data_IF_956175668871
#
_entry.id   IF_956175668871
#
_cell.length_a   1.000
_cell.length_b   1.000
_cell.length_c   1.000
_cell.angle_alpha   90.00
_cell.angle_beta   90.00
_cell.angle_gamma   90.00
#
_symmetry.space_group_name_H-M   'P 1'
#
loop_
_entity.id
_entity.type
_entity.pdbx_description
1 polymer ?
#
# COMPACT_ATOMS: atom_id res chain seq x y z
N UNK A 1 -1.26 -10.00 31.14
CA UNK A 1 -1.08 -11.37 31.11
C UNK A 1 -1.80 -11.66 29.63
N UNK A 2 -0.63 -11.93 28.73
CA UNK A 2 -0.78 -12.68 27.16
C UNK A 2 -1.51 -13.94 27.25
N UNK A 3 -3.31 -13.88 27.12
CA UNK A 3 -3.11 -15.75 26.51
C UNK A 3 -2.71 -15.84 25.36
N UNK A 4 -1.50 -16.43 25.07
CA UNK A 4 -0.96 -16.57 23.42
C UNK A 4 -1.36 -18.60 23.71
N UNK A 5 -2.78 -19.26 23.29
CA UNK A 5 -3.20 -20.49 23.61
C UNK A 5 -2.30 -21.36 22.10
N UNK A 6 -1.38 -22.07 22.75
CA UNK A 6 -0.55 -22.79 21.82
C UNK A 6 -0.91 -23.67 21.53
N UNK A 7 -2.45 -24.20 21.34
CA UNK A 7 -2.68 -25.61 21.29
C UNK A 7 -3.24 -25.78 20.28
N UNK A 8 -3.50 -24.68 19.63
CA UNK A 8 -4.64 -24.68 18.42
C UNK A 8 -3.69 -24.74 16.68
N UNK A 9 -3.65 -25.62 16.03
CA UNK A 9 -3.42 -26.05 14.94
C UNK A 9 -3.12 -24.44 14.36
N UNK A 10 -3.94 -23.12 14.42
CA UNK A 10 -4.01 -21.93 14.11
C UNK A 10 -3.74 -21.16 15.29
N UNK A 11 -2.25 -20.86 15.64
CA UNK A 11 -2.06 -19.72 17.04
C UNK A 11 -2.46 -18.29 16.31
N UNK A 12 -3.68 -18.14 17.30
CA UNK A 12 -4.14 -16.79 17.32
C UNK A 12 -3.94 -15.54 18.62
N UNK A 13 -3.87 -14.49 18.18
CA UNK A 13 -3.14 -13.56 18.89
C UNK A 13 -3.84 -12.66 19.36
N UNK A 14 -4.77 -12.18 20.37
CA UNK A 14 -6.17 -11.52 20.78
C UNK A 14 -5.53 -11.01 21.54
N UNK A 15 -5.87 -9.55 21.25
CA UNK A 15 -5.78 -8.37 21.68
C UNK A 15 -6.66 -7.19 21.64
N UNK A 16 -8.22 -6.57 22.49
CA UNK A 16 -9.07 -6.43 21.77
C UNK A 16 -9.34 -5.33 22.97
N UNK A 17 -9.70 -4.22 23.02
CA UNK A 17 -10.36 -3.39 23.95
C UNK A 17 -9.68 -2.41 25.36
N UNK A 18 -7.83 -3.16 24.77
CA UNK A 18 -6.64 -2.42 26.11
C UNK A 18 -6.21 -1.30 25.82
N UNK A 19 -7.39 -0.53 25.12
CA UNK A 19 -7.19 1.15 24.57
C UNK A 19 -5.44 1.62 24.34
N UNK A 20 -4.78 0.33 23.26
CA UNK A 20 -3.53 0.24 22.81
C UNK A 20 -3.09 1.56 22.03
N UNK A 21 -2.49 2.52 22.43
CA UNK A 21 -1.96 3.63 21.25
C UNK A 21 -0.82 3.32 20.25
N UNK A 22 0.16 2.54 20.90
CA UNK A 22 0.88 1.77 19.85
C UNK A 22 1.14 0.04 19.92
N UNK A 23 1.39 -0.43 19.34
CA UNK A 23 2.05 -1.93 19.12
C UNK A 23 3.62 -1.26 19.97
N UNK A 24 3.62 -1.95 21.19
CA UNK A 24 5.79 -1.92 21.55
C UNK A 24 6.19 -2.73 20.99
N UNK A 25 7.38 -2.05 20.42
CA UNK A 25 8.61 -2.58 20.15
C UNK A 25 9.32 -3.76 20.33
N UNK A 26 9.49 -5.03 19.91
CA UNK A 26 9.66 -6.55 20.30
C UNK A 26 9.00 -7.06 21.00
N UNK A 27 7.23 -6.52 21.11
CA UNK A 27 6.50 -7.71 21.28
C UNK A 27 6.03 -8.60 20.57
N UNK A 28 5.54 -8.57 19.07
CA UNK A 28 5.99 -8.94 18.08
C UNK A 28 6.77 -10.33 17.69
N UNK A 29 8.28 -9.71 17.78
CA UNK A 29 9.96 -10.82 17.81
C UNK A 29 9.26 -12.24 18.35
N UNK A 30 8.58 -12.49 19.17
CA UNK A 30 8.53 -13.84 19.94
C UNK A 30 7.87 -14.79 18.69
N UNK A 31 6.44 -14.18 17.77
CA UNK A 31 5.89 -14.85 16.88
C UNK A 31 6.54 -15.14 15.69
N UNK A 32 7.79 -14.33 15.27
CA UNK A 32 8.80 -14.69 14.68
C UNK A 32 8.81 -15.96 14.45
N UNK A 33 9.58 -16.81 15.66
CA UNK A 33 10.56 -18.03 16.20
C UNK A 33 9.58 -19.34 16.53
N UNK A 34 8.26 -19.09 16.39
CA UNK A 34 7.05 -20.12 16.62
C UNK A 34 7.09 -21.29 15.64
N UNK A 35 7.17 -22.66 16.42
CA UNK A 35 7.68 -23.79 15.50
C UNK A 35 6.11 -24.49 15.68
N UNK A 36 5.62 -24.81 14.46
CA UNK A 36 4.46 -26.38 14.95
C UNK A 36 5.15 -27.36 15.73
N UNK A 37 4.63 -27.77 16.62
CA UNK A 37 5.44 -29.09 16.87
C UNK A 37 4.44 -30.47 16.08
N UNK A 38 5.34 -31.25 15.88
CA UNK A 38 4.97 -32.21 14.68
C UNK A 38 3.59 -33.30 15.24
N UNK A 39 2.63 -32.91 14.79
CA UNK A 39 1.57 -34.01 15.34
C UNK A 39 2.22 -35.50 14.19
N UNK A 40 2.59 -36.18 15.18
CA UNK A 40 2.71 -37.46 15.36
C UNK A 40 1.79 -38.38 15.24
N UNK A 41 0.80 -38.29 14.13
CA UNK A 41 -0.28 -38.93 14.17
C UNK A 41 0.01 -40.58 13.67
N UNK A 42 0.71 -40.49 12.19
CA UNK A 42 0.99 -41.63 11.58
C UNK A 42 1.96 -41.40 10.68
N UNK A 43 3.29 -42.58 10.28
CA UNK A 43 4.87 -42.00 9.50
C UNK A 43 3.69 -41.36 8.39
N UNK A 44 4.41 -40.69 7.63
CA UNK A 44 4.29 -40.45 6.11
C UNK A 44 4.12 -41.41 5.42
N UNK A 45 3.09 -41.33 4.82
CA UNK A 45 2.94 -42.65 3.76
C UNK A 45 3.86 -42.20 2.51
N UNK A 46 4.31 -41.27 2.00
CA UNK A 46 5.03 -41.00 1.23
C UNK A 46 6.10 -39.87 1.54
N UNK A 47 7.33 -40.15 0.88
CA UNK A 47 8.38 -38.98 1.16
C UNK A 47 8.28 -37.58 0.98
N UNK A 48 7.02 -37.02 -0.30
CA UNK A 48 6.71 -35.97 -0.42
C UNK A 48 5.95 -34.90 0.07
N UNK A 49 5.04 -35.57 1.46
CA UNK A 49 4.47 -35.23 2.48
C UNK A 49 4.75 -34.18 3.63
N UNK A 50 6.09 -32.98 3.08
CA UNK A 50 6.94 -32.42 4.33
C UNK A 50 5.77 -30.89 4.64
N UNK A 51 4.78 -31.17 5.97
CA UNK A 51 4.07 -30.23 6.07
C UNK A 51 5.05 -29.25 6.67
N UNK A 52 4.94 -27.75 7.02
CA UNK A 52 5.54 -27.05 7.09
C UNK A 52 5.31 -26.64 8.57
N UNK A 53 6.64 -26.64 9.12
CA UNK A 53 6.85 -26.66 11.05
C UNK A 53 6.30 -25.16 10.98
N UNK A 54 6.14 -23.86 10.27
CA UNK A 54 6.34 -22.82 10.55
C UNK A 54 4.13 -22.73 10.92
N UNK A 55 3.74 -22.35 12.15
CA UNK A 55 2.28 -21.95 12.54
C UNK A 55 1.86 -21.00 11.29
N UNK A 56 0.63 -21.06 11.00
CA UNK A 56 -0.02 -19.79 10.61
C UNK A 56 -0.78 -19.08 11.59
N UNK A 57 -0.46 -17.28 11.59
CA UNK A 57 -0.54 -16.77 12.71
C UNK A 57 -1.91 -15.93 12.33
N UNK A 58 -2.89 -16.05 13.29
CA UNK A 58 -3.75 -14.62 13.15
C UNK A 58 -3.44 -13.46 14.26
N UNK A 59 -3.84 -12.74 13.76
CA UNK A 59 -3.79 -11.06 14.79
C UNK A 59 -5.10 -10.51 14.79
N UNK A 60 -5.40 -10.39 15.93
CA UNK A 60 -6.61 -9.51 16.15
C UNK A 60 -6.25 -8.44 16.85
N UNK A 61 -6.67 -7.38 16.74
CA UNK A 61 -6.10 -6.11 17.64
C UNK A 61 -7.64 -5.07 17.30
N UNK A 62 -9.10 -5.54 17.06
CA UNK A 62 -10.27 -4.82 17.38
C UNK A 62 -10.03 -3.50 18.21
N UNK A 63 -10.80 -2.72 17.92
CA UNK A 63 -11.13 -1.75 19.33
C UNK A 63 -9.93 -1.23 20.13
N UNK A 64 -8.70 -0.85 19.56
CA UNK A 64 -7.80 -0.25 20.23
C UNK A 64 -8.04 1.66 19.87
N UNK A 65 -6.77 2.06 20.21
CA UNK A 65 -6.27 3.35 19.80
C UNK A 65 -5.36 3.74 18.79
N UNK A 66 -4.88 2.53 17.68
CA UNK A 66 -3.55 2.45 17.63
C UNK A 66 -3.50 3.45 16.11
N UNK A 67 -2.62 4.42 16.26
CA UNK A 67 -2.77 5.49 14.91
C UNK A 67 -1.58 5.26 14.43
N UNK A 68 -0.70 4.57 14.39
CA UNK A 68 0.44 3.84 13.71
C UNK A 68 0.76 2.30 14.09
N UNK A 69 1.49 1.65 12.86
CA UNK A 69 1.91 0.19 13.01
C UNK A 69 3.31 -0.07 13.15
N UNK A 70 3.68 -0.69 14.29
CA UNK A 70 5.21 -1.01 13.90
C UNK A 70 5.50 -1.78 13.09
N UNK A 71 6.80 -1.82 12.51
CA UNK A 71 7.68 -2.55 11.45
C UNK A 71 7.62 -4.40 11.65
N UNK A 72 7.61 -4.48 13.45
CA UNK A 72 7.29 -5.69 13.44
C UNK A 72 6.42 -6.78 13.02
N UNK A 73 5.79 -5.87 13.23
CA UNK A 73 4.29 -6.47 12.63
C UNK A 73 4.07 -7.33 11.55
N UNK A 74 5.01 -6.46 10.44
CA UNK A 74 5.04 -6.55 9.02
C UNK A 74 6.32 -7.76 8.45
N UNK A 75 7.18 -8.04 9.61
CA UNK A 75 8.25 -9.31 9.34
C UNK A 75 7.27 -10.83 9.96
N UNK A 76 6.64 -10.73 9.92
CA UNK A 76 5.24 -11.71 10.35
C UNK A 76 5.15 -12.50 8.97
N UNK A 77 6.28 -13.26 8.42
CA UNK A 77 5.61 -13.33 6.70
C UNK A 77 4.61 -14.61 6.51
N UNK A 78 4.59 -15.15 8.18
CA UNK A 78 3.49 -16.18 8.06
C UNK A 78 2.39 -16.03 8.66
N UNK A 79 2.06 -14.47 8.49
CA UNK A 79 1.02 -14.00 8.87
C UNK A 79 -0.46 -14.19 7.70
N UNK A 80 -1.64 -14.91 8.26
CA UNK A 80 -2.92 -15.06 7.37
C UNK A 80 -3.87 -14.17 7.27
N UNK A 81 -3.83 -13.76 8.83
CA UNK A 81 -5.13 -12.69 9.23
C UNK A 81 -4.53 -11.64 10.35
N UNK A 82 -5.39 -10.49 9.35
CA UNK A 82 -4.87 -9.14 10.20
C UNK A 82 -6.37 -8.58 10.41
N UNK A 83 -6.60 -8.35 11.77
CA UNK A 83 -7.86 -7.97 12.00
C UNK A 83 -7.13 -6.67 12.92
N UNK A 84 -7.43 -4.97 12.08
CA UNK A 84 -7.10 -3.92 12.78
C UNK A 84 -8.46 -3.02 12.93
N UNK A 85 -9.74 -3.43 13.03
CA UNK A 85 -10.94 -2.97 12.86
C UNK A 85 -10.78 -2.45 14.34
N UNK A 86 -11.50 -0.98 13.86
CA UNK A 86 -11.85 0.15 15.12
C UNK A 86 -11.05 0.69 15.70
N UNK A 87 -9.86 1.29 14.45
CA UNK A 87 -8.39 1.93 15.49
C UNK A 87 -8.53 3.33 15.31
N UNK A 88 -7.81 4.26 15.32
CA UNK A 88 -7.43 6.13 14.61
C UNK A 88 -6.07 5.57 13.60
N UNK A 89 -5.95 4.33 12.55
CA UNK A 89 -5.04 4.24 11.82
C UNK A 89 -5.58 5.32 10.82
N UNK A 90 -4.12 6.07 10.10
CA UNK A 90 -4.17 7.24 9.31
C UNK A 90 -3.63 6.79 7.88
N UNK A 91 -3.18 5.74 8.06
CA UNK A 91 -2.10 5.15 7.02
C UNK A 91 -1.44 3.90 7.01
N UNK A 92 -1.69 2.76 6.25
CA UNK A 92 -1.00 1.86 6.00
C UNK A 92 0.42 1.77 5.50
N UNK A 93 1.85 1.36 6.21
CA UNK A 93 2.74 1.40 5.61
C UNK A 93 2.99 0.75 4.51
N UNK A 94 3.75 0.96 3.39
CA UNK A 94 4.51 0.01 2.34
C UNK A 94 5.02 -1.28 2.80
N UNK A 95 5.11 -1.48 3.97
CA UNK A 95 5.70 -2.50 4.47
C UNK A 95 4.94 -3.93 4.47
N UNK A 96 3.67 -3.63 3.76
CA UNK A 96 2.07 -4.81 4.18
C UNK A 96 2.43 -5.41 2.90
N UNK A 97 3.81 -4.78 2.24
CA UNK A 97 3.88 -6.07 1.20
C UNK A 97 4.76 -7.05 1.20
N UNK A 98 5.38 -7.13 2.59
CA UNK A 98 5.90 -8.00 3.21
C UNK A 98 5.26 -9.45 3.49
N UNK A 99 3.70 -9.27 4.03
CA UNK A 99 3.09 -10.24 5.01
C UNK A 99 2.17 -10.67 3.09
N UNK A 100 3.17 -11.41 2.36
CA UNK A 100 3.17 -12.90 1.29
C UNK A 100 1.65 -13.97 2.08
N UNK A 101 1.94 -14.04 2.75
CA UNK A 101 0.98 -15.39 2.94
C UNK A 101 -0.33 -14.53 4.14
N UNK A 102 -0.90 -13.57 3.73
CA UNK A 102 -1.79 -12.61 4.26
C UNK A 102 -3.34 -12.99 3.63
N UNK A 103 -4.14 -13.55 3.70
CA UNK A 103 -5.54 -14.09 3.38
C UNK A 103 -6.56 -13.27 3.78
N UNK A 104 -6.47 -12.91 4.65
CA UNK A 104 -7.21 -11.80 5.43
C UNK A 104 -7.02 -10.85 6.22
N UNK A 105 -7.53 -9.18 5.09
CA UNK A 105 -7.03 -7.86 6.18
C UNK A 105 -8.38 -7.37 6.44
N UNK A 106 -8.41 -7.06 7.84
CA UNK A 106 -9.48 -6.46 8.00
C UNK A 106 -8.95 -4.95 8.93
N UNK A 107 -9.25 -3.76 8.01
CA UNK A 107 -9.22 -2.21 8.26
C UNK A 107 -10.08 -1.28 8.48
N UNK A 108 -11.41 -1.72 8.53
CA UNK A 108 -12.58 -1.31 8.52
C UNK A 108 -12.73 -0.62 10.35
N UNK A 109 -13.23 0.65 10.27
CA UNK A 109 -13.41 1.34 11.05
C UNK A 109 -12.19 2.20 11.36
N UNK A 110 -11.87 2.49 10.42
CA UNK A 110 -10.25 3.69 11.17
C UNK A 110 -10.22 4.74 9.95
N UNK A 111 -9.22 5.50 10.34
CA UNK A 111 -9.44 7.02 9.26
C UNK A 111 -8.61 7.19 7.98
N UNK A 112 -8.48 5.84 7.90
CA UNK A 112 -7.65 5.85 6.51
C UNK A 112 -8.94 6.66 5.22
N UNK A 113 -7.69 7.76 4.41
CA UNK A 113 -7.97 8.34 3.58
C UNK A 113 -7.98 8.12 2.07
N UNK A 114 -6.56 7.04 2.05
CA UNK A 114 -5.88 6.26 1.35
C UNK A 114 -5.49 5.00 1.36
N UNK A 115 -5.16 4.17 0.49
CA UNK A 115 -4.54 2.87 0.87
C UNK A 115 -3.16 2.96 0.25
N UNK A 116 -2.26 2.07 0.48
CA UNK A 116 -1.29 2.02 -0.24
C UNK A 116 -0.58 0.98 -1.20
N UNK A 117 -0.28 1.48 -2.35
CA UNK A 117 0.18 0.67 -3.65
C UNK A 117 0.49 -0.69 -3.44
N UNK A 118 1.07 -1.05 -2.82
CA UNK A 118 1.55 -2.36 -2.39
C UNK A 118 0.35 -3.67 -2.12
N UNK A 119 -0.24 -2.58 -1.63
CA UNK A 119 -1.40 -3.64 -0.89
C UNK A 119 -2.33 -4.23 -2.48
N UNK A 120 -2.60 -3.16 -3.19
CA UNK A 120 -3.03 -3.66 -5.02
C UNK A 120 -2.11 -4.93 -4.96
N UNK A 121 -0.85 -5.05 -4.87
CA UNK A 121 0.14 -5.53 -5.38
C UNK A 121 -0.56 -7.47 -4.46
N UNK A 122 -0.74 -7.03 -3.52
CA UNK A 122 -0.86 -8.31 -2.46
C UNK A 122 -2.42 -8.52 -3.09
N UNK A 123 -3.38 -7.81 -3.35
CA UNK A 123 -4.72 -8.49 -4.17
C UNK A 123 -4.38 -9.18 -5.39
N UNK A 124 -3.59 -8.76 -6.25
CA UNK A 124 -3.90 -9.10 -7.25
C UNK A 124 -2.80 -10.35 -8.11
N UNK A 125 -1.65 -10.28 -6.62
CA UNK A 125 -0.75 -11.56 -6.62
C UNK A 125 -0.53 -12.30 -5.85
N UNK A 126 -0.95 -12.07 -4.54
CA UNK A 126 -0.38 -12.54 -3.51
C UNK A 126 -1.51 -13.48 -2.90
N UNK A 127 -1.84 -14.02 -2.15
CA UNK A 127 -2.86 -15.12 -1.02
C UNK A 127 -4.02 -14.36 -0.73
N UNK A 128 -4.35 -12.94 -0.49
CA UNK A 128 -5.11 -12.14 -0.22
C UNK A 128 -6.50 -11.99 -0.75
N UNK A 129 -7.66 -13.11 0.08
CA UNK A 129 -8.56 -13.38 -0.54
C UNK A 129 -10.22 -12.62 0.26
N UNK A 130 -9.93 -11.88 1.02
CA UNK A 130 -10.91 -11.13 2.49
C UNK A 130 -10.32 -9.54 2.55
N UNK A 131 -10.47 -8.85 1.83
CA UNK A 131 -10.26 -7.04 2.00
C UNK A 131 -11.23 -6.58 2.76
N UNK A 132 -11.95 -5.75 4.15
CA UNK A 132 -12.38 -5.28 4.41
C UNK A 132 -11.79 -4.11 4.94
N UNK A 133 -12.48 -3.06 3.98
CA UNK A 133 -11.59 -1.95 4.54
C UNK A 133 -12.60 -0.54 4.81
N UNK A 134 -13.84 -0.83 4.76
CA UNK A 134 -15.42 0.38 4.68
C UNK A 134 -15.58 -0.26 6.57
N UNK A 135 -16.23 0.62 7.42
CA UNK A 135 -15.94 2.37 6.31
C UNK A 135 -14.58 3.00 6.99
N UNK A 136 -14.55 3.63 6.33
CA UNK A 136 -13.43 4.46 6.01
C UNK A 136 -13.46 6.36 5.60
N UNK A 137 -13.08 7.44 5.55
CA UNK A 137 -13.08 8.37 5.11
C UNK A 137 -12.23 8.38 3.93
N UNK A 138 -12.09 7.73 3.18
CA UNK A 138 -11.62 7.43 2.00
C UNK A 138 -12.26 8.58 1.01
N UNK A 139 -10.84 9.23 0.50
CA UNK A 139 -10.83 10.45 -0.98
C UNK A 139 -12.01 10.34 -1.84
N UNK A 140 -12.86 10.44 -2.26
CA UNK A 140 -13.86 10.95 -3.18
C UNK A 140 -13.06 10.58 -4.51
N UNK A 141 -13.38 10.20 -6.00
CA UNK A 141 -13.14 10.69 -7.06
C UNK A 141 -14.19 12.34 -7.55
N UNK A 142 -13.16 13.48 -7.30
CA UNK A 142 -13.88 14.46 -7.96
C UNK A 142 -14.12 14.57 -9.51
N UNK A 143 -14.24 15.03 -9.96
CA UNK A 143 -14.82 15.40 -11.59
C UNK A 143 -13.82 16.28 -11.98
N UNK A 144 -13.49 17.20 -11.60
CA UNK A 144 -12.05 17.69 -11.49
C UNK A 144 -10.75 16.75 -11.62
N UNK A 145 -10.61 15.48 -11.36
CA UNK A 145 -9.13 15.17 -11.12
C UNK A 145 -9.42 13.70 -12.07
N UNK A 146 -10.56 13.51 -13.06
CA UNK A 146 -10.74 11.92 -13.61
C UNK A 146 -10.29 12.65 -14.90
N UNK A 147 -8.85 11.87 -15.17
CA UNK A 147 -7.99 11.81 -16.73
C UNK A 147 -9.38 11.28 -17.40
N UNK A 148 -9.57 11.66 -18.74
CA UNK A 148 -10.47 11.17 -19.50
C UNK A 148 -10.27 9.01 -19.83
N UNK A 149 -9.95 9.01 -19.32
CA UNK A 149 -10.02 7.71 -19.70
C UNK A 149 -11.14 6.44 -19.52
N UNK A 150 -12.00 6.77 -19.12
CA UNK A 150 -13.31 6.42 -18.64
C UNK A 150 -14.49 7.10 -19.12
N UNK A 151 -14.50 8.09 -19.54
CA UNK A 151 -15.34 8.53 -20.40
C UNK A 151 -16.04 7.80 -21.94
N UNK A 152 -16.42 6.91 -21.44
CA UNK A 152 -16.93 5.92 -22.73
C UNK A 152 -18.20 7.17 -22.61
N UNK A 153 -18.74 7.47 -24.11
CA UNK A 153 -19.25 8.88 -24.25
C UNK A 153 -20.85 8.04 -24.55
N UNK A 154 -21.49 7.09 -23.37
CA UNK A 154 -22.59 7.02 -23.35
C UNK A 154 -23.57 7.82 -23.53
N UNK A 155 -24.49 8.36 -24.56
CA UNK A 155 -25.68 9.31 -24.53
C UNK A 155 -26.04 10.25 -23.24
N UNK A 156 -25.46 11.22 -23.06
CA UNK A 156 -25.52 12.89 -22.43
C UNK A 156 -27.27 12.91 -23.56
N UNK A 157 -28.53 12.81 -22.88
CA UNK A 157 -29.44 12.84 -22.89
C UNK A 157 -29.07 14.28 -21.60
N UNK A 158 -29.24 15.53 -21.76
CA UNK A 158 -29.20 16.91 -21.03
C UNK A 158 -30.32 16.76 -20.36
N UNK A 159 -30.60 16.02 -19.26
CA UNK A 159 -31.97 16.33 -18.37
C UNK A 159 -31.44 17.78 -18.16
N UNK A 160 -32.81 18.84 -18.53
CA UNK A 160 -32.51 20.03 -17.28
C UNK A 160 -33.17 19.88 -16.60
N UNK A 161 -32.55 19.69 -15.20
CA UNK A 161 -33.20 20.23 -13.60
C UNK A 161 -31.46 20.17 -12.99
N UNK A 162 -31.47 21.65 -12.54
CA UNK A 162 -30.43 21.31 -11.66
C UNK A 162 -30.04 21.13 -10.24
N UNK A 163 -30.08 19.67 -10.08
CA UNK A 163 -29.15 19.00 -8.89
C UNK A 163 -27.56 17.64 -9.54
N UNK A 164 -26.94 18.48 -9.23
CA UNK A 164 -25.60 17.50 -9.86
C UNK A 164 -25.46 16.82 -9.16
N UNK A 165 -26.18 15.40 -8.96
CA UNK A 165 -25.63 14.37 -8.27
C UNK A 165 -25.02 13.39 -9.49
N UNK A 166 -23.84 13.10 -9.63
CA UNK A 166 -22.94 12.38 -10.54
C UNK A 166 -23.76 11.09 -10.20
N UNK A 167 -23.59 10.70 -11.76
CA UNK A 167 -24.37 9.14 -11.87
C UNK A 167 -23.24 7.86 -11.22
N UNK A 168 -24.24 6.89 -10.46
CA UNK A 168 -23.48 5.98 -10.08
C UNK A 168 -22.06 5.05 -11.18
N UNK A 169 -21.20 5.36 -10.92
CA UNK A 169 -20.36 4.35 -12.26
C UNK A 169 -20.87 2.60 -11.78
N UNK A 170 -20.88 2.38 -13.00
CA UNK A 170 -21.38 0.70 -13.25
C UNK A 170 -20.41 0.02 -14.06
N UNK A 171 -19.99 -0.97 -13.73
CA UNK A 171 -19.70 -2.03 -14.75
C UNK A 171 -20.28 -2.15 -16.19
N UNK A 172 -19.66 -1.72 -17.35
CA UNK A 172 -19.72 -2.30 -18.68
C UNK A 172 -19.53 -3.29 -19.09
N UNK A 173 -19.71 -4.46 -19.86
CA UNK A 173 -19.26 -5.80 -20.19
C UNK A 173 -18.38 -5.34 -21.40
N UNK A 174 -18.70 -4.35 -22.34
CA UNK A 174 -17.77 -4.00 -23.86
C UNK A 174 -16.38 -3.97 -23.31
N UNK A 175 -15.57 -4.10 -22.18
CA UNK A 175 -13.91 -4.31 -22.02
C UNK A 175 -13.86 -5.61 -21.40
N UNK A 176 -14.59 -6.22 -21.36
CA UNK A 176 -14.00 -7.68 -20.83
C UNK A 176 -13.71 -8.46 -21.70
N UNK A 177 -11.74 -8.73 -21.44
CA UNK A 177 -11.59 -9.94 -22.19
C UNK A 177 -12.42 -11.20 -22.08
N UNK A 178 -13.14 -12.04 -22.38
CA UNK A 178 -14.13 -13.23 -22.27
C UNK A 178 -12.69 -14.34 -22.04
N UNK A 179 -13.10 -14.66 -20.52
CA UNK A 179 -11.86 -15.42 -20.16
C UNK A 179 -10.90 -15.23 -18.75
N UNK A 180 -10.78 -13.60 -18.64
CA UNK A 180 -10.65 -13.30 -18.10
C UNK A 180 -10.96 -13.14 -16.63
N UNK A 181 -10.22 -14.67 -15.76
CA UNK A 181 -10.42 -14.62 -13.88
C UNK A 181 -10.40 -12.80 -13.44
N UNK A 182 -10.94 -13.03 -12.12
CA UNK A 182 -11.08 -11.62 -11.64
C UNK A 182 -9.73 -10.50 -11.59
N UNK A 183 -10.19 -9.79 -11.61
CA UNK A 183 -8.96 -8.38 -11.86
C UNK A 183 -9.50 -7.17 -11.32
N UNK A 184 -8.79 -6.07 -10.29
CA UNK A 184 -9.03 -5.03 -10.13
C UNK A 184 -9.30 -4.49 -10.93
N UNK A 185 -10.45 -3.44 -11.04
CA UNK A 185 -10.58 -2.37 -12.43
C UNK A 185 -9.66 -1.24 -11.85
N UNK A 186 -9.11 -0.74 -12.67
CA UNK A 186 -8.39 0.63 -13.17
C UNK A 186 -9.80 1.87 -13.32
N UNK A 187 -10.19 2.94 -12.26
CA UNK A 187 -11.13 3.73 -12.52
C UNK A 187 -10.98 4.67 -13.22
N UNK A 188 -9.96 5.85 -11.78
CA UNK A 188 -9.41 7.01 -12.42
C UNK A 188 -7.96 6.86 -12.09
N UNK A 189 -7.04 8.10 -13.04
CA UNK A 189 -5.64 8.47 -11.96
C UNK A 189 -5.92 10.15 -11.85
N UNK A 190 -5.24 11.18 -10.73
CA UNK A 190 -5.98 11.57 -9.85
C UNK A 190 -4.44 12.92 -10.96
N UNK A 191 -4.47 14.46 -10.25
CA UNK A 191 -3.20 14.93 -10.67
C UNK A 191 -1.67 14.26 -10.24
N UNK A 192 -0.63 14.65 -10.97
CA UNK A 192 0.37 14.51 -10.34
C UNK A 192 0.84 15.66 -9.65
N UNK A 193 1.21 15.10 -8.70
CA UNK A 193 2.34 16.49 -8.02
C UNK A 193 3.35 16.12 -8.12
N UNK A 194 4.23 17.01 -8.77
CA UNK A 194 5.91 16.57 -8.30
C UNK A 194 6.31 17.51 -7.46
N UNK A 195 7.36 16.82 -7.10
CA UNK A 195 8.73 17.42 -5.69
C UNK A 195 9.45 17.78 -6.46
N UNK A 196 10.28 18.43 -4.87
CA UNK A 196 11.63 19.15 -4.94
C UNK A 196 12.17 17.99 -4.55
N UNK A 197 13.64 18.57 -4.40
CA UNK A 197 14.86 17.70 -3.92
C UNK A 197 14.48 17.62 -2.42
N UNK A 198 13.80 18.23 -1.95
CA UNK A 198 13.68 18.14 -0.44
C UNK A 198 12.25 17.65 -0.03
N UNK A 199 11.87 16.94 -0.94
CA UNK A 199 10.18 16.33 -1.07
C UNK A 199 8.97 17.39 -1.13
N UNK A 200 9.31 18.75 -0.82
CA UNK A 200 7.97 19.74 -0.63
C UNK A 200 7.12 19.62 -2.30
N UNK A 201 6.36 19.69 -2.57
CA UNK A 201 5.53 20.12 -3.52
C UNK A 201 5.44 20.83 -4.45
N UNK A 202 6.06 21.10 -5.81
CA UNK A 202 6.25 22.28 -6.84
C UNK A 202 4.71 22.61 -7.52
N UNK A 203 3.75 21.76 -7.50
CA UNK A 203 2.86 22.20 -7.81
C UNK A 203 2.16 20.86 -9.38
N UNK A 204 1.66 21.40 -9.69
CA UNK A 204 0.93 20.00 -10.97
C UNK A 204 2.01 20.44 -12.42
N UNK A 205 2.44 20.99 -12.23
CA UNK A 205 3.26 21.27 -13.67
C UNK A 205 4.90 20.46 -13.35
N UNK A 206 4.88 19.74 -14.55
CA UNK A 206 6.96 19.40 -14.15
C UNK A 206 7.68 20.07 -14.47
N UNK A 207 8.28 19.89 -13.45
CA UNK A 207 9.71 21.53 -13.75
C UNK A 207 10.08 21.51 -14.77
N UNK A 208 10.56 23.01 -15.44
CA UNK A 208 10.15 23.10 -16.77
C UNK A 208 12.07 22.40 -17.29
N UNK A 209 12.64 21.21 -17.55
CA UNK A 209 13.77 20.40 -17.75
C UNK A 209 14.40 21.77 -18.50
N UNK A 210 15.78 22.38 -18.41
CA UNK A 210 16.25 23.43 -19.28
C UNK A 210 16.16 23.10 -20.59
N UNK A 211 15.66 23.68 -21.32
CA UNK A 211 15.31 23.90 -22.88
C UNK A 211 16.67 23.25 -23.56
N UNK A 212 17.07 21.97 -23.84
CA UNK A 212 17.98 21.71 -24.81
C UNK A 212 17.90 22.40 -26.11
N UNK A 213 18.58 23.60 -26.33
CA UNK A 213 18.53 24.55 -27.88
C UNK A 213 18.85 23.20 -29.01
N UNK A 214 18.89 22.13 -29.18
CA UNK A 214 18.60 21.50 -30.51
C UNK A 214 17.75 21.38 -30.65
N UNK A 215 16.81 21.50 -32.09
CA UNK A 215 15.95 21.18 -32.92
C UNK A 215 16.04 19.79 -33.38
N UNK A 216 15.20 18.65 -34.03
CA UNK A 216 15.92 17.57 -34.95
C UNK A 216 16.65 16.48 -34.07
N UNK A 217 16.58 15.55 -32.78
CA UNK A 217 17.19 14.34 -32.42
C UNK A 217 16.14 13.19 -32.03
N UNK A 218 16.25 12.06 -32.40
CA UNK A 218 15.31 11.49 -31.71
C UNK A 218 15.15 11.50 -30.22
N UNK A 219 13.98 11.88 -29.06
CA UNK A 219 14.15 12.01 -27.89
C UNK A 219 15.28 10.50 -27.08
N UNK A 220 16.39 11.53 -26.80
CA UNK A 220 17.05 10.84 -25.89
C UNK A 220 16.26 10.45 -24.55
N UNK A 221 16.65 9.29 -24.21
CA UNK A 221 15.89 8.67 -22.90
C UNK A 221 16.34 9.77 -21.86
N UNK A 222 14.95 10.01 -21.01
CA UNK A 222 15.44 10.86 -20.00
C UNK A 222 15.77 10.35 -19.08
N UNK A 223 17.02 11.01 -18.66
CA UNK A 223 18.04 10.47 -17.87
C UNK A 223 17.51 10.41 -16.43
N UNK A 224 17.11 8.71 -16.26
CA UNK A 224 16.75 8.39 -15.40
C UNK A 224 17.27 7.89 -14.01
N UNK A 225 18.46 8.67 -13.96
CA UNK A 225 19.56 8.31 -13.35
C UNK A 225 18.84 9.05 -11.50
N UNK A 226 19.17 8.43 -10.66
CA UNK A 226 18.86 8.85 -9.11
C UNK A 226 19.93 10.21 -8.94
N UNK A 227 19.41 11.36 -8.54
CA UNK A 227 20.75 12.75 -8.23
C UNK A 227 21.46 12.07 -6.93
N UNK A 228 22.70 12.44 -7.48
CA UNK A 228 24.05 12.10 -6.04
C UNK A 228 23.39 11.98 -4.57
N UNK A 229 22.41 13.20 -4.15
CA UNK A 229 21.69 12.95 -2.73
C UNK A 229 20.62 11.98 -2.22
N UNK A 230 20.54 11.69 -3.59
CA UNK A 230 19.46 10.51 -3.42
C UNK A 230 20.15 8.97 -3.37
N UNK A 231 21.01 9.19 -3.91
CA UNK A 231 22.07 8.01 -3.64
C UNK A 231 22.70 7.80 -2.69
N UNK A 232 23.09 9.17 -1.97
CA UNK A 232 23.52 9.11 -0.49
C UNK A 232 22.40 8.67 0.38
N UNK A 233 21.37 9.64 0.14
CA UNK A 233 20.35 9.10 1.38
C UNK A 233 19.83 7.65 1.39
N UNK A 234 20.03 7.15 0.05
CA UNK A 234 20.03 5.45 0.11
C UNK A 234 20.93 4.37 0.52
N UNK A 235 22.19 5.45 0.51
CA UNK A 235 23.24 4.60 1.07
C UNK A 235 23.47 4.57 2.29
N UNK A 236 23.01 5.80 3.06
CA UNK A 236 22.90 6.44 4.70
C UNK A 236 21.76 5.61 5.23
N UNK A 237 20.76 5.50 4.40
CA UNK A 237 18.90 4.63 4.93
C UNK A 237 19.47 3.21 5.31
N UNK A 238 20.24 2.54 4.84
CA UNK A 238 21.10 1.19 5.03
C UNK A 238 22.04 0.87 6.11
N UNK A 239 22.22 2.03 6.94
CA UNK A 239 23.60 1.92 8.44
C UNK A 239 22.65 1.83 8.97
N UNK A 240 22.99 0.54 9.92
CA UNK A 240 22.62 0.06 10.71
C UNK A 240 22.04 0.73 12.21
N UNK A 241 22.94 1.83 12.46
CA UNK A 241 23.15 2.98 13.93
C UNK A 241 21.90 4.19 13.11
N UNK A 242 21.42 4.48 11.94
CA UNK A 242 20.70 5.48 11.42
C UNK A 242 19.32 4.92 12.33
N UNK A 243 18.76 3.75 12.21
CA UNK A 243 17.72 3.48 13.34
C UNK A 243 17.77 3.61 14.93
N UNK A 244 18.91 3.61 15.69
CA UNK A 244 19.70 4.26 17.43
C UNK A 244 19.75 5.48 17.37
N UNK A 245 20.37 6.04 16.33
CA UNK A 245 20.60 7.74 15.94
C UNK A 245 19.34 8.69 16.56
N UNK A 246 19.49 9.66 17.72
CA UNK A 246 18.67 10.00 18.32
C UNK A 246 18.27 11.34 17.88
N UNK A 247 16.98 12.48 17.85
CA UNK A 247 17.09 13.65 17.47
C UNK A 247 17.97 14.42 18.17
N UNK A 248 18.60 14.40 19.18
CA UNK A 248 19.20 15.24 19.35
C UNK A 248 21.15 15.04 18.90
N UNK A 249 21.49 14.10 18.42
CA UNK A 249 22.38 13.33 17.77
C UNK A 249 22.27 14.33 16.42
N UNK A 250 21.08 14.02 15.73
CA UNK A 250 20.69 14.13 14.26
C UNK A 250 20.81 15.67 14.11
N UNK A 251 20.51 17.08 15.15
CA UNK A 251 20.76 17.93 15.34
C UNK A 251 22.08 18.47 15.24
N UNK A 252 22.79 17.53 15.37
CA UNK A 252 24.67 18.17 15.48
C UNK A 252 24.80 18.39 14.13
N UNK A 253 24.20 17.64 12.80
CA UNK A 253 24.51 17.88 11.71
C UNK A 253 24.21 19.46 11.23
N UNK A 254 24.24 19.87 9.75
CA UNK A 254 24.22 20.77 9.49
C UNK A 254 22.27 21.01 9.14
N UNK A 255 21.82 22.15 9.64
CA UNK A 255 20.41 21.96 9.54
C UNK A 255 19.51 21.77 8.08
N UNK A 256 20.32 21.76 7.42
CA UNK A 256 19.71 21.54 5.62
C UNK A 256 19.69 20.12 5.53
N UNK A 257 20.85 19.45 6.09
CA UNK A 257 20.01 17.47 6.48
C UNK A 257 19.60 17.05 7.11
N UNK A 258 19.37 17.70 8.50
CA UNK A 258 18.43 17.16 9.20
C UNK A 258 17.35 16.68 8.70
N UNK A 259 16.66 17.10 7.86
CA UNK A 259 14.83 16.49 7.27
C UNK A 259 15.26 15.75 6.64
N UNK A 260 16.36 15.18 5.80
CA UNK A 260 16.61 14.54 4.99
C UNK A 260 16.94 13.24 5.71
N UNK A 261 18.07 13.49 7.28
CA UNK A 261 18.27 12.08 7.60
C UNK A 261 17.08 11.70 8.43
N UNK A 262 16.36 12.85 8.92
CA UNK A 262 15.09 12.18 9.17
C UNK A 262 14.22 11.16 8.58
N UNK A 263 14.08 11.81 7.47
CA UNK A 263 13.19 11.19 6.27
C UNK A 263 14.02 9.51 5.67
N UNK A 264 15.31 9.51 6.02
CA UNK A 264 15.96 8.72 5.60
C UNK A 264 15.75 7.54 6.71
N UNK A 265 15.93 7.74 8.01
CA UNK A 265 15.50 7.32 9.30
C UNK A 265 13.60 6.16 9.13
N UNK A 266 12.82 7.40 9.05
CA UNK A 266 11.37 7.09 8.78
C UNK A 266 11.63 5.48 7.35
N UNK A 267 11.62 6.02 6.11
CA UNK A 267 11.97 5.02 5.23
C UNK A 267 12.74 3.83 5.63
N UNK A 268 13.99 4.03 6.29
CA UNK A 268 14.62 2.34 6.89
C UNK A 268 13.25 2.43 8.00
N UNK A 269 13.11 2.84 9.00
CA UNK A 269 12.01 2.15 9.78
C UNK A 269 10.82 1.85 9.09
N UNK A 270 10.31 2.57 7.80
CA UNK A 270 9.17 1.86 7.72
C UNK A 270 9.84 0.59 6.55
N UNK A 271 10.63 0.14 6.44
CA UNK A 271 11.02 -1.21 5.80
C UNK A 271 11.53 -0.86 4.42
N UNK A 272 12.07 0.33 4.15
CA UNK A 272 12.39 0.64 2.62
C UNK A 272 10.90 1.48 1.75
N UNK A 273 11.13 1.98 0.83
CA UNK A 273 10.10 2.78 0.08
C UNK A 273 10.51 2.02 -1.29
N UNK A 274 9.68 1.47 -1.87
CA UNK A 274 10.14 1.32 -3.18
C UNK A 274 8.96 2.16 -3.83
N UNK A 275 9.59 2.87 -5.31
CA UNK A 275 8.93 3.51 -6.54
C UNK A 275 7.72 2.25 -7.05
N UNK A 276 6.43 2.88 -7.40
CA UNK A 276 5.12 2.58 -7.63
C UNK A 276 5.49 1.96 -8.97
N UNK A 277 6.11 2.33 -9.90
CA UNK A 277 6.74 2.06 -10.98
C UNK A 277 7.65 1.37 -11.81
N UNK A 278 8.74 2.01 -11.54
CA UNK A 278 10.09 1.15 -11.59
C UNK A 278 10.75 0.54 -10.45
N UNK A 279 10.35 -0.03 -9.63
CA UNK A 279 10.54 -0.45 -8.10
C UNK A 279 11.77 -0.02 -7.64
N UNK A 280 12.52 0.23 -8.17
CA UNK A 280 13.67 1.40 -7.69
C UNK A 280 13.38 1.75 -5.91
N UNK A 281 14.18 1.32 -4.93
CA UNK A 281 13.48 2.22 -3.52
C UNK A 281 14.49 3.42 -3.86
N UNK A 282 13.81 4.17 -2.99
CA UNK A 282 13.96 5.79 -3.03
C UNK A 282 13.92 6.83 -1.17
N UNK A 283 14.24 7.51 -1.15
CA UNK A 283 14.14 7.82 0.31
C UNK A 283 13.25 9.25 -0.05
N UNK A 284 13.32 10.20 -1.35
CA UNK A 284 12.60 11.53 -1.18
C UNK A 284 11.53 10.94 -2.54
N UNK A 285 10.42 10.92 -2.14
CA UNK A 285 9.90 10.62 -3.82
C UNK A 285 9.50 11.83 -4.57
N UNK A 286 9.82 11.56 -5.98
CA UNK A 286 9.50 12.86 -7.01
C UNK A 286 8.53 13.43 -8.08
N UNK A 287 7.71 12.36 -7.78
CA UNK A 287 6.08 12.71 -8.04
C UNK A 287 5.04 11.48 -7.31
N UNK A 288 3.94 12.60 -6.79
CA UNK A 288 3.01 11.58 -6.13
C UNK A 288 1.46 11.64 -7.24
N UNK A 289 0.57 10.73 -6.86
CA UNK A 289 -0.74 11.12 -7.40
C UNK A 289 -1.52 9.89 -6.56
N UNK A 290 -2.86 10.24 -6.62
CA UNK A 290 -4.00 9.06 -6.82
C UNK A 290 -4.30 8.36 -7.71
N UNK A 291 -5.00 6.73 -7.27
CA UNK A 291 -5.64 5.75 -8.18
C UNK A 291 -6.15 5.54 -7.61
N UNK A 292 -7.62 5.59 -8.32
CA UNK A 292 -8.76 4.79 -7.99
C UNK A 292 -9.25 3.21 -8.34
N UNK A 293 -9.36 2.29 -7.73
CA UNK A 293 -9.19 0.75 -8.23
C UNK A 293 -10.78 0.09 -7.52
N UNK A 294 -11.23 -0.33 -8.60
CA UNK A 294 -12.76 -0.81 -8.04
C UNK A 294 -12.19 -2.58 -7.89
N UNK A 295 -12.43 -3.23 -6.74
CA UNK A 295 -12.19 -4.93 -6.50
C UNK A 295 -12.89 -4.68 -5.27
N UNK A 296 -14.64 -4.58 -5.86
CA UNK A 296 -15.55 -5.22 -4.84
C UNK A 296 -16.08 -7.01 -4.94
N UNK A 297 -15.77 -7.20 -5.64
CA UNK A 297 -15.47 -9.18 -5.48
C UNK A 297 -14.65 -9.65 -4.23
N UNK A 298 -13.56 -8.68 -4.30
CA UNK A 298 -12.85 -9.37 -2.89
C UNK A 298 -13.06 -8.58 -1.86
N UNK A 299 -13.58 -6.98 -1.74
CA UNK A 299 -14.12 -7.33 -0.24
C UNK A 299 -15.69 -8.07 -0.10
N UNK A 300 -16.15 -8.78 -0.88
CA UNK A 300 -17.04 -10.05 -0.15
C UNK A 300 -16.27 -11.34 -0.06
N UNK A 301 -15.10 -11.58 -0.09
CA UNK A 301 -14.36 -12.50 -0.09
C UNK A 301 -14.91 -13.72 -1.04
N UNK A 302 -15.76 -13.01 -2.01
CA UNK A 302 -15.47 -13.50 -3.23
C UNK A 302 -14.82 -13.06 -5.09
N UNK A 303 -13.66 -14.03 -5.05
CA UNK A 303 -12.72 -13.59 -6.69
C UNK A 303 -13.90 -14.11 -7.56
N UNK A 304 -15.09 -13.72 -7.89
CA UNK A 304 -15.77 -14.28 -8.88
C UNK A 304 -15.95 -12.79 -9.93
N UNK A 305 -15.78 -13.28 -11.32
CA UNK A 305 -16.24 -12.79 -12.24
C UNK A 305 -17.00 -11.36 -11.87
N UNK A 306 -17.27 -10.43 -12.44
CA UNK A 306 -17.90 -8.89 -12.48
C UNK A 306 -19.69 -9.51 -13.25
N UNK A 307 -20.29 -8.81 -13.22
CA UNK A 307 -21.66 -8.87 -13.20
C UNK A 307 -22.15 -7.51 -13.98
N UNK A 308 -22.33 -7.61 -15.68
CA UNK A 308 -22.90 -6.13 -15.77
C UNK A 308 -23.84 -5.81 -14.72
N UNK A 309 -23.59 -4.27 -15.09
CA UNK A 309 -24.14 -3.54 -14.27
C UNK A 309 -23.95 -3.32 -12.84
N UNK A 310 -22.92 -3.59 -12.04
CA UNK A 310 -22.57 -4.16 -10.99
C UNK A 310 -22.31 -2.74 -10.57
N UNK A 311 -22.25 -2.16 -9.05
CA UNK A 311 -21.87 -1.23 -9.00
C UNK A 311 -20.38 -0.85 -8.53
N UNK A 312 -20.17 -0.05 -9.45
CA UNK A 312 -18.45 0.10 -9.01
C UNK A 312 -17.95 1.18 -7.64
N UNK A 313 -17.23 0.72 -6.71
CA UNK A 313 -16.92 1.04 -5.61
C UNK A 313 -15.48 1.37 -4.81
N UNK A 314 -15.02 2.42 -6.02
CA UNK A 314 -13.67 2.36 -6.03
C UNK A 314 -12.62 2.67 -4.82
N UNK A 315 -11.56 2.26 -4.45
CA UNK A 315 -10.84 3.15 -3.30
C UNK A 315 -9.65 3.77 -3.89
N UNK A 316 -9.54 4.96 -3.12
CA UNK A 316 -7.96 5.66 -3.30
C UNK A 316 -6.59 4.52 -3.17
N UNK A 317 -5.50 4.57 -3.88
CA UNK A 317 -4.62 4.10 -4.20
C UNK A 317 -3.33 5.05 -3.73
N UNK A 318 -2.89 5.81 -2.89
CA UNK A 318 -1.50 6.82 -3.06
C UNK A 318 -0.18 6.01 -3.78
N UNK A 319 0.19 6.68 -5.00
CA UNK A 319 1.59 6.06 -5.66
C UNK A 319 2.52 6.85 -5.25
N UNK A 320 3.48 6.65 -5.47
CA UNK A 320 5.08 7.65 -5.41
C UNK A 320 6.00 7.14 -6.64
N UNK A 321 6.38 7.94 -7.16
CA UNK A 321 7.20 7.77 -8.20
C UNK A 321 9.12 8.44 -7.71
N UNK A 322 9.79 7.48 -7.93
CA UNK A 322 11.44 8.07 -7.43
C UNK A 322 12.10 8.87 -8.05
N UNK A 323 11.54 9.21 -9.81
CA UNK A 323 11.67 10.68 -10.64
C UNK A 323 10.97 11.10 -11.05
N UNK A 324 11.02 12.22 -11.90
CA UNK A 324 9.94 13.40 -12.26
C UNK A 324 9.45 12.07 -13.84
N UNK A 325 10.11 11.55 -14.47
CA UNK A 325 9.66 10.52 -15.26
C UNK A 325 8.92 8.91 -15.05
N UNK A 326 8.91 8.67 -13.86
CA UNK A 326 7.88 7.90 -13.01
C UNK A 326 6.65 8.32 -12.57
N UNK A 327 5.66 8.31 -13.46
CA UNK A 327 4.91 8.96 -13.31
C UNK A 327 3.60 7.83 -14.45
N UNK A 328 2.27 7.43 -13.97
CA UNK A 328 1.62 6.88 -14.53
C UNK A 328 1.60 6.85 -16.28
N UNK A 329 1.75 5.61 -17.03
CA UNK A 329 1.91 5.74 -18.37
C UNK A 329 0.86 5.67 -18.54
N UNK A 330 0.58 6.75 -19.51
CA UNK A 330 -0.91 6.69 -20.39
C UNK A 330 -1.18 6.07 -21.16
N UNK A 331 -2.20 4.62 -20.89
CA UNK A 331 -2.84 3.95 -21.21
C UNK A 331 -3.50 4.12 -22.91
#
# INVERSE_FOLDING_TARGET
MSNIRANDPNSSFLHSDFHLETIPSGLLRPLQHLTKLPSVKEAPVSENVFTSLQPFLSIYLPNNSLSALHNDLFELTNLKVLSLRNNKLTEIPSTIRRLTALEVLNLSVNQLTYLPWELLNLIQQGELKHLTVRPNPFLRIEKAQIAEFHNTPTNRKETKNGEASSPPLQFDDQESPLGAGWSPLHIATGPITYMNMEGNPMGDSPPRTRPTLTPSGPESPVNDAPSLREVALRAVSKLPYLEQTTDEELAEYPAMIVPLLRRAREVRAAGGQPCSVCHREYVIPRTEWMEWWDFTPCENGMKMPRCPGEMLRPLPFRRFGCSLSCVPRSC
#
